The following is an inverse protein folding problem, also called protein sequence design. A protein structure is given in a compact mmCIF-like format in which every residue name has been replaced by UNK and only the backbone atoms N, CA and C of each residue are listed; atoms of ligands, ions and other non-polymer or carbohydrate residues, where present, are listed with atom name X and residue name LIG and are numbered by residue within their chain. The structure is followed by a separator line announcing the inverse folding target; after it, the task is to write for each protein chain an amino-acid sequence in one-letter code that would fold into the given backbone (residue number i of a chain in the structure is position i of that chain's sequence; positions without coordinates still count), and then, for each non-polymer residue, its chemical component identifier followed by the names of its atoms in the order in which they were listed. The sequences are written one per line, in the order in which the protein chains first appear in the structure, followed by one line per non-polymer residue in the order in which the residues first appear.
data_IF_194740359965
#
_entry.id   IF_194740359965
#
_cell.length_a   1.000
_cell.length_b   1.000
_cell.length_c   1.000
_cell.angle_alpha   90.00
_cell.angle_beta   90.00
_cell.angle_gamma   90.00
#
_symmetry.space_group_name_H-M   'P 1'
#
loop_
_entity.id
_entity.type
_entity.pdbx_description
1 polymer ?
#
# COMPACT_ATOMS: atom_id res chain seq x y z
N UNK A 1 -36.32 0.17 9.56
CA UNK A 1 -36.12 0.42 8.58
C UNK A 1 -35.07 1.82 8.32
N UNK A 2 -35.50 2.97 8.83
CA UNK A 2 -34.25 4.48 8.62
C UNK A 2 -32.86 4.31 9.08
N UNK A 3 -33.08 3.41 10.25
CA UNK A 3 -32.04 2.95 11.56
C UNK A 3 -30.78 2.11 10.39
N UNK A 4 -31.58 0.91 9.59
CA UNK A 4 -30.68 0.43 9.08
C UNK A 4 -30.11 0.65 7.86
N UNK A 5 -30.36 1.68 6.78
CA UNK A 5 -30.18 2.32 5.83
C UNK A 5 -29.02 3.18 6.07
N UNK A 6 -28.96 3.91 7.21
CA UNK A 6 -28.32 4.76 8.09
C UNK A 6 -27.09 3.82 8.36
N UNK A 7 -27.20 3.01 9.21
CA UNK A 7 -25.77 1.89 9.27
C UNK A 7 -25.23 1.25 8.32
N UNK A 8 -26.37 0.87 6.97
CA UNK A 8 -25.71 0.65 5.64
C UNK A 8 -24.90 1.47 5.08
N UNK A 9 -24.90 2.65 4.98
CA UNK A 9 -24.90 3.56 4.31
C UNK A 9 -22.80 3.67 5.06
N UNK A 10 -23.79 3.90 6.38
CA UNK A 10 -22.25 4.12 7.31
C UNK A 10 -21.42 2.96 7.15
N UNK A 11 -21.22 1.54 7.23
CA UNK A 11 -20.76 1.01 6.37
C UNK A 11 -19.97 0.75 5.02
N UNK A 12 -20.91 1.27 4.01
CA UNK A 12 -19.95 1.56 3.15
C UNK A 12 -19.17 2.87 2.94
N UNK A 13 -19.44 3.83 3.91
CA UNK A 13 -18.44 4.86 3.94
C UNK A 13 -17.28 4.46 4.29
N UNK A 14 -17.01 3.53 5.49
CA UNK A 14 -16.12 3.01 6.51
C UNK A 14 -15.15 1.87 4.90
N UNK A 15 -16.17 1.37 4.77
CA UNK A 15 -15.47 0.56 3.49
C UNK A 15 -14.69 1.05 2.42
N UNK A 16 -15.41 2.02 1.84
CA UNK A 16 -14.61 2.90 0.61
C UNK A 16 -13.32 3.26 1.47
N UNK A 17 -13.37 4.24 2.63
CA UNK A 17 -12.30 4.86 3.52
C UNK A 17 -10.91 3.67 3.31
N UNK A 18 -11.46 2.38 4.43
CA UNK A 18 -10.19 1.76 4.05
C UNK A 18 -9.67 1.24 2.71
N UNK A 19 -10.13 1.09 1.49
CA UNK A 19 -10.01 0.98 0.45
C UNK A 19 -9.23 1.95 0.33
N UNK A 20 -9.58 3.37 0.02
CA UNK A 20 -9.11 4.22 -0.38
C UNK A 20 -7.47 4.45 0.53
N UNK A 21 -7.23 4.47 1.57
CA UNK A 21 -5.90 4.71 2.52
C UNK A 21 -5.28 2.93 1.90
N UNK A 22 -5.40 1.67 1.79
CA UNK A 22 -5.13 1.10 0.82
C UNK A 22 -4.43 1.70 0.05
N UNK A 23 -4.93 1.78 -1.38
CA UNK A 23 -4.24 2.49 -2.71
C UNK A 23 -3.36 3.28 -2.25
N UNK A 24 -3.57 4.45 -1.45
CA UNK A 24 -2.35 5.52 -0.66
C UNK A 24 -1.31 4.80 -0.46
N UNK A 25 -1.26 3.84 0.47
CA UNK A 25 -0.30 2.84 1.33
C UNK A 25 0.19 1.96 0.21
N UNK A 26 -0.25 1.21 -0.87
CA UNK A 26 0.05 0.56 -1.80
C UNK A 26 1.08 1.50 -2.93
N UNK A 27 0.77 3.11 -2.85
CA UNK A 27 1.16 3.10 -3.84
C UNK A 27 2.62 3.71 -3.37
N UNK A 28 2.75 4.50 -2.18
CA UNK A 28 4.14 4.85 -1.57
C UNK A 28 4.94 3.68 -1.25
N UNK A 29 4.45 1.99 -1.09
CA UNK A 29 5.07 1.28 -1.21
C UNK A 29 5.69 0.64 -2.71
N UNK A 30 4.97 1.01 -3.58
CA UNK A 30 5.58 0.39 -4.90
C UNK A 30 6.87 1.45 -5.02
N UNK A 31 6.74 2.47 -5.23
CA UNK A 31 7.66 4.36 -4.79
C UNK A 31 8.72 3.53 -4.29
N UNK A 32 8.43 3.14 -2.93
CA UNK A 32 9.42 2.55 -1.65
C UNK A 32 10.35 1.07 -2.41
N UNK A 33 9.70 0.10 -3.36
CA UNK A 33 10.15 -0.86 -3.89
C UNK A 33 11.05 -0.54 -5.04
N UNK A 34 10.19 0.37 -6.33
CA UNK A 34 11.30 1.32 -7.03
C UNK A 34 12.71 1.71 -6.63
N UNK A 35 12.72 2.22 -5.52
CA UNK A 35 13.59 3.69 -5.01
C UNK A 35 15.10 2.20 -5.09
N UNK A 36 14.65 0.97 -4.00
CA UNK A 36 15.09 -0.02 -3.63
C UNK A 36 16.00 -0.33 -4.54
N UNK A 37 14.59 -1.02 -5.79
CA UNK A 37 15.22 -1.68 -6.99
C UNK A 37 16.33 -0.65 -7.55
N UNK A 38 16.19 0.83 -7.51
CA UNK A 38 17.08 1.42 -8.27
C UNK A 38 18.71 1.41 -7.87
N UNK A 39 18.76 1.43 -6.61
CA UNK A 39 19.74 1.65 -5.41
C UNK A 39 20.45 0.06 -5.72
N UNK A 40 20.02 -0.99 -5.40
CA UNK A 40 20.53 -2.65 -5.94
C UNK A 40 21.01 -2.46 -6.96
N UNK A 41 20.67 -2.34 -8.29
CA UNK A 41 20.89 -2.32 -9.19
C UNK A 41 22.43 -1.14 -9.29
N UNK A 42 22.11 -0.25 -8.49
CA UNK A 42 23.41 1.34 -8.95
C UNK A 42 24.96 0.17 -7.87
N UNK A 43 24.35 -0.92 -7.03
CA UNK A 43 25.39 -1.27 -6.37
C UNK A 43 26.43 -2.44 -6.98
N UNK A 44 25.13 -3.11 -7.51
CA UNK A 44 25.61 -4.43 -8.67
C UNK A 44 26.21 -4.05 -9.43
N UNK A 45 26.51 -2.53 -10.35
CA UNK A 45 26.31 -1.94 -11.36
C UNK A 45 28.35 -1.23 -10.97
N UNK A 46 28.53 -0.81 -9.54
CA UNK A 46 29.29 -0.57 -9.14
C UNK A 46 29.99 -1.43 -8.27
N UNK A 47 29.60 -2.44 -8.01
CA UNK A 47 30.36 -3.12 -7.05
C UNK A 47 31.90 -4.49 -8.28
N UNK A 48 30.82 -4.58 -9.82
CA UNK A 48 31.82 -4.80 -10.86
C UNK A 48 32.75 -3.88 -11.98
N UNK A 49 32.39 -2.46 -11.49
CA UNK A 49 32.77 -1.45 -12.14
C UNK A 49 34.49 -0.93 -11.50
N UNK A 50 35.17 -1.12 -12.99
CA UNK A 50 36.91 -0.84 -12.82
C UNK A 50 36.61 0.51 -11.70
N UNK A 51 37.85 0.91 -11.29
CA UNK A 51 38.07 2.21 -10.12
C UNK A 51 37.82 3.39 -10.77
N UNK A 52 38.11 3.43 -11.85
CA UNK A 52 38.21 5.07 -13.20
C UNK A 52 36.76 4.64 -13.46
N UNK A 53 35.94 4.12 -13.07
CA UNK A 53 34.32 4.43 -13.99
C UNK A 53 33.28 5.07 -12.55
N UNK A 54 33.81 5.13 -11.48
CA UNK A 54 32.99 5.03 -9.84
C UNK A 54 32.33 6.64 -9.70
N UNK A 55 32.60 7.67 -11.13
CA UNK A 55 32.00 8.90 -11.20
C UNK A 55 30.90 8.88 -10.99
N UNK A 56 30.12 8.25 -10.96
CA UNK A 56 28.75 8.54 -10.84
C UNK A 56 28.39 7.83 -9.28
N UNK A 57 28.20 9.28 -8.30
CA UNK A 57 27.47 8.97 -7.06
C UNK A 57 26.29 8.40 -7.36
N UNK A 58 26.14 7.90 -5.78
CA UNK A 58 24.53 7.42 -5.92
C UNK A 58 23.76 7.92 -6.53
N UNK A 59 21.91 7.26 -6.93
CA UNK A 59 21.02 7.81 -7.19
C UNK A 59 20.28 8.46 -6.05
N UNK A 60 19.93 9.76 -6.58
CA UNK A 60 18.67 10.49 -5.60
C UNK A 60 17.75 9.57 -5.27
N UNK A 61 17.95 8.82 -4.66
CA UNK A 61 16.39 8.06 -4.54
C UNK A 61 15.86 8.37 -2.65
N UNK A 62 14.45 8.29 -2.61
CA UNK A 62 13.95 9.44 -1.36
C UNK A 62 13.67 8.54 -0.21
N UNK A 63 13.71 6.96 -0.60
CA UNK A 63 13.04 5.86 0.58
C UNK A 63 14.37 5.56 1.37
N UNK A 64 13.73 5.59 2.55
CA UNK A 64 14.91 5.44 3.57
C UNK A 64 15.44 3.85 3.77
N UNK A 65 14.60 2.77 3.37
CA UNK A 65 14.72 1.86 2.89
C UNK A 65 15.99 1.58 1.93
N UNK A 66 16.15 2.17 0.64
CA UNK A 66 17.32 2.13 -0.19
C UNK A 66 18.70 2.81 0.03
N UNK A 67 18.49 3.39 1.21
CA UNK A 67 19.80 3.97 2.05
C UNK A 67 20.53 3.41 2.87
N UNK A 68 19.31 2.99 3.67
CA UNK A 68 20.23 2.07 4.88
C UNK A 68 19.74 0.50 4.46
N UNK A 69 19.93 0.04 3.55
CA UNK A 69 20.02 -1.02 2.92
C UNK A 69 18.73 -2.37 3.76
N UNK A 70 17.74 -1.53 4.07
CA UNK A 70 17.04 -2.55 5.35
C UNK A 70 16.10 -2.69 4.43
N UNK A 71 15.28 -4.81 5.02
CA UNK A 71 14.69 -4.89 4.53
C UNK A 71 13.48 -4.19 3.72
N UNK A 72 12.44 -4.42 3.06
CA UNK A 72 11.16 -3.50 2.93
C UNK A 72 10.77 -4.41 3.95
N UNK A 73 9.27 -3.52 4.62
CA UNK A 73 8.17 -3.71 5.32
C UNK A 73 7.56 -4.79 4.34
N UNK A 74 6.36 -6.01 5.02
CA UNK A 74 5.42 -6.31 4.28
C UNK A 74 4.54 -5.47 3.50
N UNK A 75 4.13 -5.79 2.19
CA UNK A 75 2.57 -5.28 1.43
C UNK A 75 1.67 -4.56 2.09
N UNK A 76 1.51 -3.72 2.41
CA UNK A 76 0.21 -2.88 3.05
C UNK A 76 -0.94 -2.99 2.59
N UNK A 77 -1.79 -3.26 3.67
CA UNK A 77 -3.54 -3.55 3.27
C UNK A 77 -4.18 -5.15 3.13
N UNK A 78 -3.13 -6.02 3.28
CA UNK A 78 -4.23 -7.51 3.48
C UNK A 78 -4.81 -7.87 4.36
N UNK A 79 -4.77 -7.45 5.75
CA UNK A 79 -5.93 -7.45 6.71
C UNK A 79 -6.42 -6.44 6.96
N UNK A 80 -6.46 -5.33 5.42
CA UNK A 80 -7.95 -4.12 5.91
C UNK A 80 -8.76 -4.65 4.30
N UNK A 81 -8.21 -5.81 3.52
CA UNK A 81 -9.41 -5.94 2.93
C UNK A 81 -10.49 -6.94 2.93
N UNK A 82 -10.13 -7.59 3.91
CA UNK A 82 -10.88 -8.62 4.68
C UNK A 82 -11.80 -7.80 5.73
N UNK A 83 -11.51 -6.70 6.16
CA UNK A 83 -12.58 -5.71 6.61
C UNK A 83 -13.56 -4.97 6.00
N UNK A 84 -13.13 -4.77 4.87
CA UNK A 84 -13.60 -4.15 3.94
C UNK A 84 -15.10 -5.38 3.23
N UNK A 85 -14.22 -6.77 3.09
CA UNK A 85 -15.50 -7.98 2.71
C UNK A 85 -16.41 -7.73 3.88
N UNK A 86 -15.99 -7.66 5.19
CA UNK A 86 -17.07 -7.66 6.29
C UNK A 86 -17.49 -6.52 6.48
N UNK A 87 -17.63 -5.08 6.04
CA UNK A 87 -18.35 -4.21 6.05
C UNK A 87 -19.53 -3.89 5.15
N UNK A 88 -18.58 -4.78 4.11
CA UNK A 88 -19.85 -4.98 2.78
C UNK A 88 -20.62 -5.84 2.93
N UNK A 89 -20.70 -7.44 3.72
CA UNK A 89 -21.17 -7.94 3.96
C UNK A 89 -22.49 -7.37 5.31
N UNK A 90 -22.08 -6.82 5.96
CA UNK A 90 -22.66 -6.54 7.23
C UNK A 90 -23.87 -5.54 6.41
N UNK A 91 -23.47 -4.58 5.37
CA UNK A 91 -24.36 -3.67 5.17
C UNK A 91 -25.10 -4.47 3.79
N UNK A 92 -24.80 -5.13 3.07
CA UNK A 92 -25.83 -6.34 2.20
C UNK A 92 -27.00 -6.90 3.41
N UNK A 93 -26.67 -7.28 4.56
CA UNK A 93 -27.79 -7.80 5.74
C UNK A 93 -28.15 -6.70 5.69
N UNK A 94 -27.67 -5.89 6.55
CA UNK A 94 -29.13 -4.62 6.52
C UNK A 94 -30.04 -4.68 5.74
N UNK A 95 -29.41 -4.34 4.51
CA UNK A 95 -30.00 -3.98 3.23
C UNK A 95 -31.37 -4.88 3.17
N UNK A 96 -30.87 -5.80 2.82
CA UNK A 96 -32.08 -7.45 2.91
C UNK A 96 -33.08 -7.13 3.92
N UNK A 97 -32.25 -7.22 5.54
CA UNK A 97 -33.16 -7.18 6.06
C UNK A 97 -34.62 -5.60 7.02
N UNK A 98 -33.60 -4.65 5.90
CA UNK A 98 -34.58 -3.69 4.97
C UNK A 98 -35.61 -3.62 4.84
N UNK A 99 -35.36 -4.56 3.84
CA UNK A 99 -36.34 -5.09 2.55
C UNK A 99 -37.37 -5.94 2.83
N UNK A 100 -37.40 -6.61 3.83
CA UNK A 100 -38.01 -7.92 4.57
C UNK A 100 -39.13 -7.37 5.28
#
# INVERSE_FOLDING_TARGET
MVVEIVLAVLCLIGATFLIAQTVVQRRIWRRHQNDVAIMRQWQEETAGAPYDQLGSGPPPVTSPYAVAARPLPPRPGAGRLIWVGVLVAIALILLLAASA
#
